data_IF_131679627336
#
_entry.id   IF_131679627336
#
_cell.length_a   1.000
_cell.length_b   1.000
_cell.length_c   1.000
_cell.angle_alpha   90.00
_cell.angle_beta   90.00
_cell.angle_gamma   90.00
#
_symmetry.space_group_name_H-M   'P 1'
#
loop_
_entity.id
_entity.type
_entity.pdbx_description
1 polymer ?
#
# COMPACT_ATOMS: atom_id res chain seq x y z
N UNK A 1 -2.75 -3.71 -88.63
CA UNK A 1 -1.10 -4.46 -88.23
C UNK A 1 -0.61 -2.96 -87.45
N UNK A 2 0.32 -3.44 -86.72
CA UNK A 2 0.05 -2.82 -85.08
C UNK A 2 1.15 -1.62 -84.98
N UNK A 3 0.95 -0.50 -83.69
CA UNK A 3 1.68 0.04 -83.65
C UNK A 3 2.45 -0.52 -82.87
N UNK A 4 3.62 -0.61 -82.48
CA UNK A 4 5.01 -0.90 -81.53
C UNK A 4 5.26 0.49 -80.95
N UNK A 5 4.97 1.19 -79.74
CA UNK A 5 5.65 1.77 -79.16
C UNK A 5 7.17 1.54 -78.21
N UNK A 6 7.78 2.34 -78.14
CA UNK A 6 8.90 2.17 -77.77
C UNK A 6 9.22 2.18 -76.13
N UNK A 7 9.33 1.22 -75.24
CA UNK A 7 9.80 1.15 -73.75
C UNK A 7 10.86 1.79 -73.50
N UNK A 8 11.36 2.96 -73.13
CA UNK A 8 12.84 2.97 -72.20
C UNK A 8 13.13 2.54 -70.85
N UNK A 9 13.62 1.53 -70.71
CA UNK A 9 13.87 1.16 -69.29
C UNK A 9 15.19 2.01 -68.82
N UNK A 10 14.12 2.63 -67.78
CA UNK A 10 14.61 3.49 -66.21
C UNK A 10 15.16 2.67 -65.54
N UNK A 11 16.53 2.67 -65.42
CA UNK A 11 17.46 2.43 -64.03
C UNK A 11 17.41 2.97 -63.03
N UNK A 12 16.37 2.20 -62.05
CA UNK A 12 16.36 2.17 -60.58
C UNK A 12 17.39 1.59 -60.04
N UNK A 13 18.36 2.69 -59.12
CA UNK A 13 19.44 2.43 -57.92
C UNK A 13 18.63 2.36 -56.63
N UNK A 14 18.45 1.51 -56.22
CA UNK A 14 18.22 1.48 -55.09
C UNK A 14 18.85 1.90 -53.73
N UNK A 15 19.11 2.82 -53.34
CA UNK A 15 20.06 3.32 -52.30
C UNK A 15 19.16 2.70 -50.74
N UNK A 16 20.39 1.68 -50.29
CA UNK A 16 19.56 1.33 -48.99
C UNK A 16 20.46 2.70 -47.91
N UNK A 17 19.47 2.95 -47.57
CA UNK A 17 19.09 3.64 -46.30
C UNK A 17 19.65 2.83 -45.00
N UNK A 18 21.05 2.97 -44.06
CA UNK A 18 21.05 2.62 -43.47
C UNK A 18 20.86 3.34 -41.87
N UNK A 19 19.59 2.51 -41.66
CA UNK A 19 18.93 2.89 -40.30
C UNK A 19 19.93 3.34 -38.96
N UNK A 20 20.54 3.71 -37.91
CA UNK A 20 21.13 3.54 -37.05
C UNK A 20 20.61 2.42 -36.25
N UNK A 21 21.19 1.79 -35.41
CA UNK A 21 21.36 0.69 -34.68
C UNK A 21 19.81 0.72 -33.66
N UNK A 22 18.97 0.51 -33.40
CA UNK A 22 18.25 0.71 -32.86
C UNK A 22 18.76 0.06 -31.24
N UNK A 23 18.66 1.11 -30.34
CA UNK A 23 18.77 0.84 -28.56
C UNK A 23 18.40 -0.27 -27.89
N UNK A 24 18.74 -1.21 -28.16
CA UNK A 24 18.10 -2.54 -27.27
C UNK A 24 17.52 -1.70 -25.35
N UNK A 25 16.69 -1.95 -25.31
CA UNK A 25 15.97 -1.41 -23.95
C UNK A 25 17.35 -2.07 -23.24
N UNK A 26 17.61 -1.32 -21.94
CA UNK A 26 18.34 -2.43 -20.74
C UNK A 26 17.65 -3.51 -20.99
N UNK A 27 18.78 -4.77 -20.59
CA UNK A 27 17.94 -6.08 -19.77
C UNK A 27 17.91 -5.70 -18.53
N UNK A 28 16.85 -6.53 -17.82
CA UNK A 28 16.80 -5.92 -16.41
C UNK A 28 17.26 -7.20 -15.70
N UNK A 29 18.31 -6.89 -15.19
CA UNK A 29 18.79 -7.82 -14.40
C UNK A 29 17.78 -8.56 -13.39
N UNK A 30 17.80 -9.89 -13.66
CA UNK A 30 16.91 -10.54 -12.68
C UNK A 30 17.21 -10.58 -11.09
N UNK A 31 17.42 -9.41 -10.52
CA UNK A 31 16.93 -9.42 -9.16
C UNK A 31 15.31 -9.96 -8.96
N UNK A 32 15.14 -11.40 -8.06
CA UNK A 32 13.64 -11.52 -7.68
C UNK A 32 13.00 -10.36 -7.36
N UNK A 33 12.01 -10.18 -8.36
CA UNK A 33 10.96 -8.64 -8.23
C UNK A 33 10.01 -9.72 -6.78
N UNK A 34 9.63 -8.87 -6.17
CA UNK A 34 8.90 -9.18 -5.20
C UNK A 34 7.55 -9.34 -5.76
N UNK A 35 7.32 -10.91 -4.55
CA UNK A 35 5.79 -11.33 -5.00
C UNK A 35 4.83 -10.37 -5.12
N UNK A 36 3.95 -10.46 -5.98
CA UNK A 36 2.16 -9.07 -6.15
C UNK A 36 1.93 -10.16 -4.78
N UNK A 37 1.09 -8.77 -3.59
CA UNK A 37 0.56 -8.97 -2.87
C UNK A 37 -0.61 -8.48 -2.97
N UNK A 38 -1.66 -8.75 -1.95
CA UNK A 38 -3.16 -8.27 -1.71
C UNK A 38 -3.04 -7.47 -0.65
N UNK A 39 -3.81 -6.65 -0.70
CA UNK A 39 -3.46 -5.65 0.54
C UNK A 39 -4.96 -6.58 1.69
N UNK A 40 -4.03 -5.86 2.84
CA UNK A 40 -5.21 -6.02 4.72
C UNK A 40 -6.21 -5.90 4.11
N UNK A 41 -7.33 -5.15 3.38
CA UNK A 41 -7.72 -4.13 3.53
C UNK A 41 -7.58 -2.68 4.18
N UNK A 42 -6.48 -2.82 4.16
CA UNK A 42 -6.66 -0.90 4.64
C UNK A 42 -4.87 -0.90 3.63
N UNK A 43 -4.72 0.48 3.34
CA UNK A 43 -3.67 0.75 2.77
C UNK A 43 -3.22 1.97 3.03
N UNK A 44 -1.81 2.03 3.63
CA UNK A 44 -0.71 2.89 4.23
C UNK A 44 0.25 3.04 3.15
N UNK A 45 -0.42 5.01 2.98
CA UNK A 45 0.34 5.70 2.22
C UNK A 45 1.51 6.42 2.88
N UNK A 46 2.89 6.70 2.66
CA UNK A 46 3.77 7.19 3.10
C UNK A 46 4.26 8.51 2.25
N UNK A 47 4.78 9.29 2.60
CA UNK A 47 5.40 10.66 1.89
C UNK A 47 6.41 11.14 2.84
N UNK A 48 7.98 10.92 1.79
CA UNK A 48 9.40 11.56 2.56
C UNK A 48 10.17 11.76 1.82
N UNK A 49 10.34 13.10 1.78
CA UNK A 49 11.64 13.89 1.63
C UNK A 49 12.61 13.51 1.89
N UNK A 50 13.45 12.28 1.41
CA UNK A 50 14.98 11.83 2.11
C UNK A 50 16.15 12.73 2.06
N UNK A 51 16.04 13.56 1.59
CA UNK A 51 17.03 14.70 1.57
C UNK A 51 18.59 13.58 0.56
N UNK A 52 17.72 12.95 -0.62
CA UNK A 52 19.39 12.72 -1.11
C UNK A 52 20.19 11.71 -0.26
N UNK A 53 19.64 11.49 0.84
CA UNK A 53 20.25 10.51 1.99
C UNK A 53 21.77 11.21 2.51
N UNK A 54 21.87 12.54 2.81
CA UNK A 54 22.81 13.33 2.76
C UNK A 54 23.02 13.02 3.99
N UNK A 55 22.32 13.03 5.17
CA UNK A 55 22.11 13.08 6.54
C UNK A 55 22.47 11.45 7.43
N UNK A 56 21.93 10.73 6.13
CA UNK A 56 22.31 9.47 6.41
C UNK A 56 22.57 8.28 5.69
N UNK A 57 23.03 6.75 6.10
CA UNK A 57 22.81 5.64 4.99
C UNK A 57 21.49 5.67 4.54
N UNK A 58 21.17 5.06 3.22
CA UNK A 58 19.90 4.49 2.89
C UNK A 58 19.51 2.97 3.80
N UNK A 59 20.16 2.07 4.59
CA UNK A 59 20.00 1.86 5.29
C UNK A 59 18.67 2.10 6.29
N UNK A 60 19.67 3.13 6.64
CA UNK A 60 18.61 3.94 8.08
C UNK A 60 17.41 4.46 7.41
N UNK A 61 17.26 4.97 6.31
CA UNK A 61 16.04 5.45 5.68
C UNK A 61 15.00 4.17 5.40
N UNK A 62 15.62 3.39 5.00
CA UNK A 62 14.77 2.24 4.50
C UNK A 62 14.58 1.49 6.25
N UNK A 63 15.33 1.19 7.35
CA UNK A 63 15.01 1.14 8.73
C UNK A 63 13.82 2.09 8.64
N UNK A 64 13.88 3.11 8.73
CA UNK A 64 12.29 4.20 9.02
C UNK A 64 11.14 4.07 8.41
N UNK A 65 11.62 3.21 6.99
CA UNK A 65 10.03 2.91 6.07
C UNK A 65 9.93 1.89 6.70
N UNK A 66 10.51 0.69 7.00
CA UNK A 66 10.21 -0.86 7.56
C UNK A 66 9.53 -0.66 8.79
N UNK A 67 9.93 -0.03 9.74
CA UNK A 67 9.46 0.37 10.60
C UNK A 67 7.83 0.89 10.79
N UNK A 68 7.44 1.52 9.77
CA UNK A 68 6.66 2.31 9.83
C UNK A 68 5.13 1.14 8.59
N UNK A 69 5.40 -0.01 8.31
CA UNK A 69 5.31 -1.10 7.58
C UNK A 69 4.52 -0.65 6.24
N UNK A 70 4.53 0.89 6.09
CA UNK A 70 3.60 1.07 4.16
C UNK A 70 3.61 0.09 3.17
N UNK A 71 2.70 0.32 2.62
CA UNK A 71 2.40 -0.12 1.34
C UNK A 71 2.89 0.12 0.11
N UNK A 72 3.02 1.91 0.58
CA UNK A 72 3.48 2.96 -0.80
C UNK A 72 4.12 3.66 -0.02
N UNK A 73 5.42 4.35 -0.92
CA UNK A 73 6.18 5.00 -0.48
C UNK A 73 6.79 6.49 -1.60
N UNK A 74 5.96 7.40 -1.31
CA UNK A 74 6.14 8.85 -2.16
C UNK A 74 7.46 9.25 -1.76
N UNK A 75 8.54 8.79 -2.79
CA UNK A 75 9.65 9.19 -2.33
C UNK A 75 10.40 11.05 -2.96
N UNK A 76 10.84 12.05 -2.32
CA UNK A 76 11.15 13.22 -2.95
C UNK A 76 13.06 13.46 -2.43
N UNK A 77 13.07 13.89 -3.93
CA UNK A 77 14.94 13.94 -3.51
C UNK A 77 15.84 12.86 -4.05
N UNK A 78 15.19 12.25 -4.64
CA UNK A 78 15.89 10.68 -4.96
C UNK A 78 17.21 11.01 -5.82
N UNK A 79 18.18 11.11 -5.47
CA UNK A 79 19.78 10.71 -6.26
C UNK A 79 19.91 9.25 -7.21
N UNK A 80 19.78 9.39 -8.73
CA UNK A 80 19.97 8.31 -9.02
C UNK A 80 21.34 8.60 -10.19
N UNK A 81 22.26 7.83 -9.78
CA UNK A 81 23.88 7.59 -10.71
C UNK A 81 24.60 9.11 -10.28
N UNK A 82 24.17 9.94 -9.29
CA UNK A 82 24.74 10.99 -9.40
C UNK A 82 26.22 11.38 -8.44
N UNK A 83 27.31 12.11 -8.73
CA UNK A 83 28.45 11.89 -7.66
C UNK A 83 28.24 12.24 -6.41
N UNK A 84 27.16 13.07 -6.08
CA UNK A 84 27.19 13.20 -4.65
C UNK A 84 26.95 12.32 -3.91
N UNK A 85 25.89 11.45 -4.32
CA UNK A 85 25.31 9.71 -4.23
C UNK A 85 26.32 8.60 -4.59
N UNK A 86 27.54 8.67 -4.87
CA UNK A 86 28.50 7.91 -4.95
C UNK A 86 27.94 6.99 -5.95
N UNK A 87 27.47 7.51 -7.05
CA UNK A 87 27.18 6.99 -8.07
C UNK A 87 25.98 5.89 -7.70
N UNK A 88 25.36 6.12 -6.50
CA UNK A 88 24.30 4.84 -6.58
C UNK A 88 22.94 5.19 -6.63
N UNK A 89 22.09 4.31 -7.14
CA UNK A 89 20.76 4.34 -7.88
C UNK A 89 19.68 4.13 -6.42
N UNK A 90 19.44 5.24 -6.06
CA UNK A 90 18.74 5.19 -4.57
C UNK A 90 17.52 4.85 -4.42
N UNK A 91 16.92 5.12 -5.90
CA UNK A 91 15.54 3.88 -5.73
C UNK A 91 15.81 2.75 -6.38
N UNK A 92 16.25 2.04 -6.54
CA UNK A 92 16.80 0.71 -6.83
C UNK A 92 17.25 -0.03 -5.58
N UNK A 93 17.96 0.97 -5.10
CA UNK A 93 18.77 0.11 -3.59
C UNK A 93 17.41 -0.09 -2.18
N UNK A 94 16.66 1.26 -2.58
CA UNK A 94 15.39 1.05 -1.19
C UNK A 94 14.81 0.55 -1.62
N UNK A 95 14.18 0.06 -2.69
CA UNK A 95 13.31 -0.88 -3.19
C UNK A 95 14.22 -2.20 -2.93
N UNK A 96 15.31 -2.73 -2.81
CA UNK A 96 15.62 -3.98 -2.21
C UNK A 96 16.18 -3.67 -0.95
N UNK A 97 16.37 -2.73 -0.34
CA UNK A 97 16.24 -2.72 1.36
C UNK A 97 14.83 -3.21 1.63
N UNK A 98 13.95 -2.68 0.98
CA UNK A 98 12.87 -2.69 2.00
C UNK A 98 11.78 -3.91 1.10
N UNK A 99 12.31 -4.28 0.10
CA UNK A 99 11.72 -5.87 -0.64
C UNK A 99 10.49 -5.54 -1.12
N UNK A 100 10.76 -4.42 -1.67
CA UNK A 100 9.22 -3.31 -2.46
C UNK A 100 9.76 -3.06 -4.18
N UNK A 101 8.66 -3.21 -4.86
CA UNK A 101 8.93 -2.82 -5.86
C UNK A 101 9.25 -1.07 -6.34
N UNK A 102 9.87 -0.67 -7.37
CA UNK A 102 10.51 0.47 -7.46
C UNK A 102 9.81 1.76 -8.76
N UNK A 103 9.63 2.49 -8.89
CA UNK A 103 9.73 3.54 -9.87
C UNK A 103 10.61 4.95 -9.90
N UNK A 104 11.46 5.23 -11.01
CA UNK A 104 12.43 6.41 -10.73
C UNK A 104 11.83 7.03 -11.96
N UNK A 105 11.03 8.67 -11.61
CA UNK A 105 10.80 9.70 -12.19
C UNK A 105 11.85 10.41 -12.33
N UNK A 106 12.80 11.24 -13.22
CA UNK A 106 13.56 12.49 -13.06
C UNK A 106 12.84 13.58 -13.12
N UNK A 107 13.10 14.56 -12.17
CA UNK A 107 12.36 15.83 -12.62
C UNK A 107 13.58 16.45 -13.18
N UNK A 108 15.08 16.10 -13.48
CA UNK A 108 16.40 16.95 -13.93
C UNK A 108 16.61 15.25 -14.23
N UNK A 109 16.49 15.60 -15.64
CA UNK A 109 17.98 14.12 -16.19
C UNK A 109 18.96 14.37 -16.35
N UNK A 110 19.70 15.39 -16.00
CA UNK A 110 21.10 16.09 -15.93
C UNK A 110 21.18 16.52 -14.59
N UNK A 111 21.73 15.80 -14.16
CA UNK A 111 21.97 16.75 -12.49
C UNK A 111 23.03 15.83 -12.32
N UNK A 112 24.30 16.75 -11.74
CA UNK A 112 25.60 16.02 -11.14
C UNK A 112 25.60 14.55 -11.90
N UNK A 113 26.28 14.76 -13.03
CA UNK A 113 26.46 13.47 -13.91
C UNK A 113 25.49 12.29 -13.40
N UNK A 114 24.74 12.14 -13.28
CA UNK A 114 23.77 11.62 -12.88
C UNK A 114 21.93 12.49 -13.01
N UNK A 115 21.18 11.69 -12.27
CA UNK A 115 19.63 12.31 -12.05
C UNK A 115 19.17 12.64 -11.22
N UNK A 116 18.41 13.53 -10.61
CA UNK A 116 17.19 13.96 -9.54
C UNK A 116 15.72 13.99 -9.91
N UNK A 117 15.39 13.30 -8.90
CA UNK A 117 13.80 13.40 -9.19
C UNK A 117 12.93 12.55 -7.66
N UNK A 118 11.92 12.23 -8.07
CA UNK A 118 10.96 11.62 -7.22
C UNK A 118 10.62 10.29 -7.35
N UNK A 119 10.20 9.06 -6.73
CA UNK A 119 10.46 7.51 -6.60
C UNK A 119 9.40 7.00 -5.48
N UNK A 120 7.96 6.16 -5.91
CA UNK A 120 7.91 5.31 -5.80
C UNK A 120 8.46 4.05 -5.33
N UNK A 121 7.86 3.84 -4.21
CA UNK A 121 8.46 2.45 -3.38
C UNK A 121 6.25 1.52 -3.38
N UNK A 122 6.74 0.24 -3.76
CA UNK A 122 5.43 -0.26 -3.94
C UNK A 122 5.27 -1.57 -3.30
N UNK A 123 4.29 -2.31 -1.99
CA UNK A 123 4.10 -3.50 -1.68
C UNK A 123 3.60 -4.24 -3.05
N UNK A 124 2.91 -3.38 -4.38
CA UNK A 124 2.18 -3.85 -5.42
C UNK A 124 2.82 -3.60 -6.78
N UNK A 125 2.54 -4.27 -7.49
CA UNK A 125 2.96 -4.11 -8.83
C UNK A 125 2.82 -2.76 -9.17
N UNK A 126 3.19 -1.86 -9.75
CA UNK A 126 3.54 -0.82 -10.32
C UNK A 126 3.79 -1.21 -12.04
N UNK A 127 2.71 -0.53 -12.81
CA UNK A 127 2.03 -1.16 -14.06
C UNK A 127 2.51 0.34 -14.88
N UNK A 128 2.51 1.32 -14.74
CA UNK A 128 2.76 1.99 -15.80
C UNK A 128 2.96 3.24 -14.74
N UNK A 129 4.07 4.59 -15.04
CA UNK A 129 5.03 5.33 -14.64
C UNK A 129 4.98 6.37 -15.87
N UNK A 130 4.60 7.69 -15.33
CA UNK A 130 4.26 9.18 -16.15
C UNK A 130 4.81 10.49 -16.06
N UNK A 131 5.63 10.44 -16.63
CA UNK A 131 6.16 11.90 -15.94
C UNK A 131 5.25 13.38 -16.60
N UNK A 132 5.01 14.11 -15.76
CA UNK A 132 3.81 15.30 -16.28
C UNK A 132 4.55 16.75 -15.39
N UNK A 133 5.35 17.42 -16.76
CA UNK A 133 6.29 18.68 -16.06
C UNK A 133 5.27 19.46 -15.38
N UNK A 134 5.71 20.18 -14.28
CA UNK A 134 4.90 20.75 -13.75
C UNK A 134 5.28 22.51 -13.88
N UNK A 135 4.69 23.40 -14.39
CA UNK A 135 4.83 25.12 -14.57
C UNK A 135 5.75 25.37 -13.52
N UNK A 136 7.23 25.82 -13.61
CA UNK A 136 8.44 26.09 -13.21
C UNK A 136 9.35 27.39 -14.04
N UNK A 137 9.28 27.92 -12.56
CA UNK A 137 10.18 29.18 -13.15
C UNK A 137 11.89 29.06 -12.82
N UNK A 138 12.32 28.10 -12.03
CA UNK A 138 13.58 28.05 -11.53
C UNK A 138 13.89 26.22 -11.54
N UNK A 139 13.80 25.15 -11.40
CA UNK A 139 14.79 24.11 -11.33
C UNK A 139 13.25 23.02 -11.75
N UNK A 140 13.05 22.75 -12.94
CA UNK A 140 11.91 22.19 -13.56
C UNK A 140 11.07 21.44 -12.05
N UNK A 141 9.67 21.50 -12.24
CA UNK A 141 9.42 20.36 -10.70
C UNK A 141 8.83 19.42 -11.80
N UNK A 142 8.45 18.21 -11.53
CA UNK A 142 7.28 17.24 -12.05
C UNK A 142 6.19 16.90 -10.92
N UNK A 143 4.97 16.35 -11.72
CA UNK A 143 4.07 15.14 -11.10
C UNK A 143 4.54 13.81 -11.74
N UNK A 144 5.37 12.98 -10.85
CA UNK A 144 5.40 11.49 -10.92
C UNK A 144 3.72 10.80 -10.80
N UNK A 145 3.06 10.46 -12.12
CA UNK A 145 2.22 9.88 -11.65
C UNK A 145 2.33 7.81 -12.48
N UNK A 146 1.91 7.37 -11.08
CA UNK A 146 2.12 5.84 -11.06
C UNK A 146 0.57 5.20 -11.04
N UNK A 147 0.34 4.04 -11.94
CA UNK A 147 -1.14 3.44 -11.87
C UNK A 147 -0.30 1.60 -11.03
N UNK A 148 -0.79 1.62 -9.56
CA UNK A 148 -0.30 0.55 -8.92
C UNK A 148 -1.74 -0.24 -8.82
N UNK A 149 -1.26 -1.69 -9.14
CA UNK A 149 -2.17 -2.98 -9.25
C UNK A 149 -2.36 -3.20 -7.78
N UNK A 150 -3.17 -2.98 -6.92
CA UNK A 150 -4.04 -3.55 -5.49
C UNK A 150 -4.20 -5.13 -5.49
N UNK A 151 -5.23 -5.41 -6.56
CA UNK A 151 -5.59 -6.47 -6.38
C UNK A 151 -5.59 -6.83 -8.44
N UNK A 152 -5.95 -7.75 -8.36
CA UNK A 152 -5.64 -8.36 -10.38
C UNK A 152 -7.07 -7.36 -10.85
N UNK A 153 -6.47 -6.91 -11.66
CA UNK A 153 -7.67 -5.84 -12.82
C UNK A 153 -7.74 -4.60 -11.89
N UNK A 154 -7.56 -4.09 -10.69
CA UNK A 154 -7.58 -3.01 -10.00
C UNK A 154 -6.39 -1.79 -9.70
N UNK A 155 -6.46 -0.96 -10.57
CA UNK A 155 -5.49 -0.13 -10.62
C UNK A 155 -6.02 1.42 -9.85
N UNK A 156 -4.99 1.75 -8.98
CA UNK A 156 -5.20 2.83 -8.20
C UNK A 156 -3.99 4.12 -9.02
N UNK A 157 -4.02 5.11 -9.08
CA UNK A 157 -3.38 6.32 -9.53
C UNK A 157 -2.91 6.72 -7.94
N UNK A 158 -1.27 6.60 -8.71
CA UNK A 158 -0.62 7.11 -6.91
C UNK A 158 0.44 8.00 -7.06
N UNK A 159 0.62 9.22 -7.39
CA UNK A 159 1.04 10.60 -7.26
C UNK A 159 2.33 10.83 -6.29
N UNK A 160 3.11 11.70 -6.74
CA UNK A 160 4.57 12.20 -6.08
C UNK A 160 5.27 13.08 -6.61
N UNK A 161 4.55 14.23 -5.80
CA UNK A 161 5.25 15.99 -6.52
C UNK A 161 6.57 16.19 -5.54
N UNK A 162 7.01 17.39 -5.55
CA UNK A 162 7.62 18.43 -5.05
C UNK A 162 7.96 19.48 -5.52
N UNK A 163 7.44 20.31 -4.82
CA UNK A 163 6.88 22.03 -5.36
C UNK A 163 8.34 22.56 -5.39
N UNK A 164 8.42 23.88 -5.98
CA UNK A 164 9.60 24.68 -5.98
C UNK A 164 8.96 25.77 -4.58
N UNK A 165 10.74 25.56 -4.17
CA UNK A 165 10.90 26.67 -3.04
C UNK A 165 10.81 28.08 -3.38
N UNK A 166 10.38 28.53 -4.39
CA UNK A 166 10.93 30.03 -4.73
C UNK A 166 9.78 31.07 -4.60
N UNK A 167 8.90 30.95 -5.03
CA UNK A 167 7.36 31.37 -5.72
C UNK A 167 6.03 30.61 -5.37
N UNK A 168 5.37 31.51 -4.36
CA UNK A 168 3.78 31.13 -4.14
C UNK A 168 2.87 31.07 -4.87
N UNK A 169 3.53 32.04 -6.20
CA UNK A 169 2.35 31.68 -7.41
C UNK A 169 2.64 30.51 -8.62
N UNK A 170 4.15 30.01 -8.20
CA UNK A 170 4.37 29.53 -9.25
C UNK A 170 4.04 27.84 -8.27
N UNK A 171 3.64 28.38 -7.16
CA UNK A 171 2.91 26.55 -6.33
C UNK A 171 1.63 26.83 -6.61
N UNK A 172 0.66 27.81 -6.73
CA UNK A 172 -0.42 27.90 -7.26
C UNK A 172 -0.38 26.92 -8.38
N UNK A 173 0.29 27.64 -9.31
CA UNK A 173 -0.40 27.18 -10.99
C UNK A 173 0.50 25.29 -10.65
N UNK A 174 1.26 25.27 -10.03
CA UNK A 174 1.86 23.59 -10.15
C UNK A 174 0.26 23.22 -9.57
N UNK A 175 -0.08 23.62 -8.46
CA UNK A 175 -1.16 23.17 -7.56
C UNK A 175 -2.17 22.52 -9.18
N UNK A 176 -2.41 23.93 -9.78
CA UNK A 176 -3.49 23.80 -11.22
C UNK A 176 -2.72 22.32 -11.93
N UNK A 177 -1.74 22.06 -12.29
CA UNK A 177 -1.47 21.46 -13.46
C UNK A 177 -2.00 19.76 -13.01
N UNK A 178 -1.55 19.57 -10.97
CA UNK A 178 -2.03 18.70 -10.89
C UNK A 178 -3.14 18.15 -10.72
N UNK A 179 -3.93 19.75 -10.58
CA UNK A 179 -5.38 19.10 -10.52
C UNK A 179 -6.16 18.58 -11.73
N UNK A 180 -5.60 19.21 -12.80
CA UNK A 180 -5.96 18.71 -14.45
C UNK A 180 -5.50 17.80 -14.58
N UNK A 181 -3.93 17.08 -14.25
CA UNK A 181 -3.22 16.04 -14.66
C UNK A 181 -4.19 15.24 -13.79
N UNK A 182 -4.71 15.03 -12.27
CA UNK A 182 -5.81 14.14 -11.75
C UNK A 182 -7.34 13.92 -11.84
N UNK A 183 -7.54 14.94 -13.00
CA UNK A 183 -9.27 15.79 -12.76
C UNK A 183 -10.16 13.53 -13.75
N UNK A 184 -10.93 13.47 -12.84
CA UNK A 184 -11.77 12.26 -13.05
C UNK A 184 -10.94 11.01 -12.67
N UNK A 185 -9.80 11.10 -11.65
CA UNK A 185 -9.08 10.00 -10.68
C UNK A 185 -9.58 10.19 -9.65
N UNK A 186 -11.07 9.67 -9.14
CA UNK A 186 -11.03 9.73 -7.82
C UNK A 186 -10.29 9.48 -6.37
N UNK A 187 -9.70 8.02 -6.58
CA UNK A 187 -9.10 7.12 -6.10
C UNK A 187 -7.55 7.32 -6.18
N UNK A 188 -7.17 8.72 -6.75
CA UNK A 188 -5.88 8.88 -6.48
C UNK A 188 -5.53 9.12 -5.18
N UNK A 189 -4.27 8.95 -4.98
CA UNK A 189 -3.14 9.22 -3.64
C UNK A 189 -2.24 10.18 -4.02
N UNK A 190 -1.79 10.86 -3.30
CA UNK A 190 -0.86 12.23 -3.83
C UNK A 190 -0.28 12.31 -2.42
N UNK A 191 1.55 12.03 -2.68
CA UNK A 191 2.22 12.30 -1.57
C UNK A 191 3.56 13.53 -2.12
N UNK A 192 3.80 14.18 -1.35
CA UNK A 192 4.90 15.17 -1.65
C UNK A 192 5.20 16.04 -0.66
N UNK A 193 6.40 16.72 -0.97
CA UNK A 193 7.29 18.25 -0.39
C UNK A 193 6.42 18.85 -0.95
N UNK A 194 5.43 19.76 -0.16
CA UNK A 194 4.61 20.77 -1.08
C UNK A 194 5.25 22.60 -0.99
N UNK A 195 6.01 22.09 0.01
CA UNK A 195 7.03 23.75 0.57
C UNK A 195 5.81 24.86 0.65
N UNK A 196 4.71 24.45 1.06
CA UNK A 196 3.90 25.14 1.40
C UNK A 196 2.38 24.54 2.55
N UNK A 197 2.67 26.19 3.24
CA UNK A 197 1.95 26.07 4.69
C UNK A 197 0.94 25.58 4.13
N UNK A 198 -0.04 24.82 5.24
CA UNK A 198 -1.66 24.85 5.26
C UNK A 198 -2.71 25.81 4.99
N UNK A 199 -2.27 27.25 5.09
CA UNK A 199 -2.69 28.35 4.80
C UNK A 199 -2.30 28.90 3.81
N UNK A 200 -1.79 28.04 2.74
CA UNK A 200 -1.46 29.07 1.26
C UNK A 200 -2.25 28.56 0.48
N UNK A 201 -2.36 29.48 -0.89
CA UNK A 201 -3.17 29.31 -1.68
C UNK A 201 -3.01 28.16 -2.65
N UNK A 202 -1.66 27.41 -2.47
CA UNK A 202 -1.44 26.19 -3.33
C UNK A 202 -1.94 24.90 -2.59
N UNK A 203 -1.91 24.94 -1.53
CA UNK A 203 -2.90 23.77 -0.42
C UNK A 203 -4.61 24.26 -0.98
N UNK A 204 -4.64 25.59 -0.45
CA UNK A 204 -6.62 25.59 -0.83
C UNK A 204 -7.01 24.95 -2.72
N UNK A 205 -6.51 25.48 -3.20
CA UNK A 205 -6.30 25.25 -4.55
C UNK A 205 -6.36 23.65 -4.66
N UNK A 206 -5.31 22.25 -4.16
CA UNK A 206 -5.75 21.30 -4.02
C UNK A 206 -6.36 20.51 -3.21
N UNK A 207 -7.43 21.10 -2.41
CA UNK A 207 -7.90 20.80 -1.24
C UNK A 207 -9.55 20.85 -1.94
N UNK A 208 -9.87 21.70 -3.36
CA UNK A 208 -10.96 21.92 -4.24
C UNK A 208 -10.82 20.38 -4.76
N UNK A 209 -10.06 19.63 -5.14
CA UNK A 209 -10.43 18.05 -5.62
C UNK A 209 -9.75 17.00 -4.35
N UNK A 210 -9.05 17.36 -3.67
CA UNK A 210 -8.70 16.39 -2.71
C UNK A 210 -8.68 16.81 -1.43
N UNK A 211 -8.46 15.60 -0.66
CA UNK A 211 -8.69 15.79 0.93
C UNK A 211 -7.45 15.75 1.91
N UNK A 212 -6.84 16.77 2.49
CA UNK A 212 -6.05 16.28 3.51
C UNK A 212 -6.09 15.46 4.68
N UNK A 213 -5.59 14.46 4.04
CA UNK A 213 -5.14 13.24 5.57
C UNK A 213 -5.37 13.82 6.54
N UNK A 214 -3.76 14.51 6.87
CA UNK A 214 -3.46 14.94 8.24
C UNK A 214 -4.62 15.64 9.11
N UNK A 215 -5.24 16.66 8.16
CA UNK A 215 -6.16 17.41 8.85
C UNK A 215 -7.64 16.43 9.31
N UNK A 216 -7.44 15.04 8.43
CA UNK A 216 -8.77 14.38 8.49
C UNK A 216 -8.55 13.42 9.67
N UNK A 217 -7.94 12.93 10.00
CA UNK A 217 -6.86 11.75 10.59
C UNK A 217 -5.64 11.82 11.26
N UNK A 218 -4.81 13.20 11.66
CA UNK A 218 -3.72 13.34 12.52
C UNK A 218 -4.21 14.03 13.61
N UNK A 219 -3.09 14.05 14.41
CA UNK A 219 -3.52 14.67 16.27
C UNK A 219 -2.44 15.71 16.09
N UNK A 220 -2.02 16.68 16.55
CA UNK A 220 -1.17 17.82 16.73
C UNK A 220 -0.58 18.51 15.31
N UNK A 221 0.56 19.37 16.28
CA UNK A 221 0.95 20.67 14.82
C UNK A 221 0.67 19.78 12.89
N UNK A 222 1.20 18.30 13.32
CA UNK A 222 1.70 18.03 12.10
C UNK A 222 3.28 18.43 11.28
N UNK A 223 3.72 18.79 12.12
CA UNK A 223 4.83 19.83 11.76
C UNK A 223 5.99 18.53 11.20
N UNK A 224 6.25 19.13 9.88
CA UNK A 224 7.57 17.54 9.12
C UNK A 224 8.99 18.45 9.22
N UNK A 225 9.12 19.57 9.37
CA UNK A 225 10.48 20.45 8.54
C UNK A 225 10.92 21.66 9.91
N UNK A 226 11.84 21.89 10.01
CA UNK A 226 12.94 21.15 10.01
C UNK A 226 12.71 19.82 11.32
N UNK A 227 13.41 18.50 10.79
CA UNK A 227 13.01 17.69 11.64
C UNK A 227 13.41 17.74 13.07
N UNK A 228 14.33 18.25 13.55
CA UNK A 228 14.43 18.17 14.72
C UNK A 228 13.96 19.07 15.70
N UNK A 229 13.76 20.04 15.32
CA UNK A 229 13.06 21.14 15.92
C UNK A 229 11.56 21.26 14.87
N UNK A 230 10.33 20.83 14.69
CA UNK A 230 9.82 20.96 13.12
C UNK A 230 9.07 22.41 13.70
N UNK A 231 8.56 23.25 13.11
CA UNK A 231 8.10 24.31 12.97
C UNK A 231 7.00 24.44 11.39
N UNK A 232 6.98 23.74 10.68
CA UNK A 232 6.84 24.05 9.29
C UNK A 232 5.82 22.75 8.75
N UNK A 233 4.64 22.49 8.83
CA UNK A 233 3.87 21.35 7.50
C UNK A 233 4.00 21.88 6.34
N UNK A 234 5.17 21.15 5.78
CA UNK A 234 4.84 21.20 4.25
C UNK A 234 5.03 19.99 3.73
N UNK A 235 4.94 18.37 4.45
CA UNK A 235 4.73 17.24 3.28
C UNK A 235 3.39 16.50 3.62
N UNK A 236 2.41 16.29 3.05
CA UNK A 236 1.67 16.20 2.43
C UNK A 236 1.01 14.67 1.88
N UNK A 237 0.01 13.90 2.82
CA UNK A 237 -0.74 13.01 1.68
C UNK A 237 -1.80 13.49 1.63
N UNK A 238 -2.67 13.41 0.74
CA UNK A 238 -3.89 13.58 -0.42
C UNK A 238 -4.43 12.79 -0.62
N UNK A 239 -5.82 12.64 -0.51
CA UNK A 239 -6.48 11.78 -1.16
C UNK A 239 -7.51 11.93 -1.55
N UNK A 240 -8.20 11.52 -3.06
CA UNK A 240 -9.09 11.48 -4.00
C UNK A 240 -10.51 11.59 -3.23
N UNK A 241 -11.32 11.83 -3.54
CA UNK A 241 -12.63 12.38 -3.30
C UNK A 241 -13.57 10.58 -3.19
N UNK A 242 -12.81 9.64 -3.90
CA UNK A 242 -13.64 8.29 -3.53
C UNK A 242 -12.85 7.73 -2.25
N UNK A 243 -11.99 7.99 -1.47
CA UNK A 243 -11.61 7.69 0.15
C UNK A 243 -12.39 8.30 0.78
N UNK A 244 -13.25 7.77 0.72
CA UNK A 244 -14.58 8.56 1.98
C UNK A 244 -14.38 8.03 3.36
N UNK A 245 -13.72 6.71 3.94
CA UNK A 245 -13.43 6.57 5.50
C UNK A 245 -12.47 7.30 5.93
N UNK A 246 -12.50 7.38 7.49
CA UNK A 246 -11.83 8.34 7.86
C UNK A 246 -10.20 7.55 8.19
N UNK A 247 -8.83 8.32 7.44
CA UNK A 247 -7.46 7.76 7.90
C UNK A 247 -7.74 7.91 9.39
N UNK A 248 -6.25 7.10 9.47
CA UNK A 248 -5.08 7.65 10.62
C UNK A 248 -4.00 7.93 10.31
N UNK A 249 -3.60 9.25 10.57
CA UNK A 249 -2.70 9.69 10.46
C UNK A 249 -1.18 10.12 11.27
N UNK A 250 -0.33 10.05 10.83
CA UNK A 250 0.89 10.21 11.66
C UNK A 250 1.85 10.98 11.14
N UNK A 251 2.98 11.73 11.67
CA UNK A 251 4.24 12.44 11.52
C UNK A 251 4.89 11.16 12.06
N UNK A 252 6.20 10.34 11.41
CA UNK A 252 6.82 9.92 11.88
C UNK A 252 8.33 10.63 12.20
N UNK A 253 8.53 9.71 13.34
CA UNK A 253 10.26 10.56 13.91
C UNK A 253 11.59 10.21 12.99
N UNK A 254 12.02 10.77 12.86
CA UNK A 254 13.21 10.22 11.37
C UNK A 254 14.10 11.94 11.54
N UNK A 255 14.39 12.32 12.44
CA UNK A 255 15.30 13.50 12.86
C UNK A 255 16.56 13.55 12.93
N UNK A 256 17.62 12.00 12.65
CA UNK A 256 18.52 11.83 12.15
C UNK A 256 18.62 10.99 11.24
N UNK A 257 17.43 10.86 10.34
CA UNK A 257 17.91 10.17 8.97
C UNK A 257 18.00 11.29 8.16
N UNK A 258 16.46 12.49 7.74
CA UNK A 258 16.31 13.51 6.51
C UNK A 258 16.22 14.51 7.92
N UNK A 259 16.38 16.03 7.44
CA UNK A 259 15.76 17.30 7.92
C UNK A 259 14.09 17.16 7.19
N UNK A 260 13.40 16.33 7.02
CA UNK A 260 11.97 16.26 7.15
C UNK A 260 11.53 14.85 7.28
N UNK A 261 10.40 14.90 8.06
CA UNK A 261 9.90 13.76 8.83
C UNK A 261 8.52 13.52 7.80
N UNK A 262 8.82 12.25 7.35
CA UNK A 262 7.57 11.53 6.95
C UNK A 262 6.83 11.28 7.45
N UNK A 263 5.34 11.64 6.80
CA UNK A 263 4.18 11.74 7.05
C UNK A 263 3.39 9.81 6.09
N UNK A 264 2.56 9.57 7.22
CA UNK A 264 1.92 7.90 6.85
C UNK A 264 0.53 8.74 7.37
N UNK A 265 -0.28 7.75 6.49
CA UNK A 265 -1.68 7.75 6.70
C UNK A 265 -2.36 6.76 6.11
N UNK A 266 -3.20 5.77 6.86
CA UNK A 266 -3.76 4.52 6.37
C UNK A 266 -4.95 4.99 6.49
N UNK A 267 -5.29 3.92 4.75
CA UNK A 267 -7.00 4.43 4.46
C UNK A 267 -7.83 3.10 4.24
N UNK A 268 -8.44 3.01 4.67
CA UNK A 268 -9.61 1.35 4.13
C UNK A 268 -9.88 1.31 3.40
N UNK A 269 -9.74 0.24 2.69
CA UNK A 269 -10.18 -0.05 1.29
C UNK A 269 -11.47 -0.42 1.38
N UNK A 270 -12.60 0.16 0.70
CA UNK A 270 -13.75 0.23 0.49
C UNK A 270 -14.49 -0.89 -0.19
N UNK A 271 -13.80 -1.74 -0.93
CA UNK A 271 -14.22 -2.62 -1.60
C UNK A 271 -13.56 -4.00 -1.14
N UNK A 272 -12.29 -4.00 -0.52
CA UNK A 272 -11.83 -5.04 0.18
C UNK A 272 -11.50 -4.40 1.95
N UNK A 273 -12.35 -5.58 3.16
CA UNK A 273 -12.56 -4.81 4.08
C UNK A 273 -11.82 -5.95 4.95
N UNK A 274 -11.12 -5.99 6.42
CA UNK A 274 -10.79 -6.90 7.31
C UNK A 274 -11.13 -6.72 8.50
N UNK A 275 -11.53 -7.44 9.38
CA UNK A 275 -11.56 -7.14 10.96
C UNK A 275 -10.27 -6.30 11.65
N UNK A 276 -9.03 -7.12 11.38
CA UNK A 276 -8.22 -6.72 12.00
C UNK A 276 -6.98 -5.63 11.13
N UNK A 277 -7.25 -5.32 9.86
CA UNK A 277 -6.64 -5.03 8.96
C UNK A 277 -5.14 -5.48 8.94
N UNK A 278 -4.37 -4.70 9.21
CA UNK A 278 -2.96 -5.05 8.88
C UNK A 278 -2.16 -4.81 10.99
N UNK A 279 -3.44 -4.80 11.70
CA UNK A 279 -2.72 -4.79 12.82
C UNK A 279 -1.71 -6.46 13.16
N UNK A 280 -1.14 -6.67 14.59
CA UNK A 280 -0.19 -7.31 14.99
C UNK A 280 -0.60 -8.24 15.94
N UNK A 281 -0.59 -9.48 16.45
CA UNK A 281 -1.06 -9.64 17.70
C UNK A 281 0.06 -8.68 18.88
N UNK A 282 0.12 -9.02 19.74
CA UNK A 282 1.45 -8.83 20.79
C UNK A 282 2.34 -10.04 21.16
N UNK A 283 1.32 -11.33 21.02
CA UNK A 283 1.76 -12.21 21.64
C UNK A 283 1.61 -13.08 19.83
N UNK A 284 2.82 -12.90 19.22
CA UNK A 284 2.51 -13.81 17.54
C UNK A 284 2.86 -15.41 17.76
N UNK A 285 3.55 -16.08 18.71
CA UNK A 285 3.47 -17.42 19.01
C UNK A 285 3.09 -18.22 20.34
N UNK A 286 1.57 -18.49 20.59
CA UNK A 286 1.78 -19.29 22.38
C UNK A 286 3.08 -20.90 22.05
N UNK A 287 3.92 -20.31 22.09
CA UNK A 287 5.06 -21.68 22.17
C UNK A 287 4.92 -22.60 23.03
N UNK A 288 4.12 -22.89 24.11
CA UNK A 288 3.71 -23.88 24.79
C UNK A 288 2.44 -24.44 24.62
N UNK A 289 2.12 -24.18 23.50
CA UNK A 289 0.54 -25.08 23.56
C UNK A 289 0.94 -25.58 21.64
N UNK A 290 1.23 -26.93 21.84
CA UNK A 290 1.82 -27.87 20.49
C UNK A 290 0.61 -28.02 20.19
N UNK A 291 -0.84 -28.27 20.65
CA UNK A 291 -1.56 -29.33 20.63
C UNK A 291 -2.15 -29.06 18.83
N UNK A 292 -2.94 -30.19 18.50
CA UNK A 292 -3.61 -29.20 17.57
C UNK A 292 -4.91 -29.18 18.09
N UNK A 293 -5.37 -28.15 16.75
CA UNK A 293 -6.48 -27.18 17.73
C UNK A 293 -7.06 -26.09 16.68
N UNK A 294 -7.96 -25.77 16.52
CA UNK A 294 -9.36 -25.09 15.47
C UNK A 294 -9.15 -23.37 16.33
N UNK A 295 -8.78 -22.63 16.15
CA UNK A 295 -9.23 -21.12 16.63
C UNK A 295 -9.78 -20.14 16.06
N UNK A 296 -10.55 -19.23 16.22
CA UNK A 296 -11.22 -18.30 15.53
C UNK A 296 -11.97 -17.40 16.09
N UNK A 297 -12.41 -16.73 15.36
CA UNK A 297 -13.42 -15.21 15.65
C UNK A 297 -14.42 -15.35 15.18
N UNK A 298 -15.52 -15.11 15.85
CA UNK A 298 -16.95 -14.63 16.09
C UNK A 298 -17.14 -13.10 15.46
N UNK A 299 -17.74 -12.96 14.07
CA UNK A 299 -17.98 -11.82 13.48
C UNK A 299 -19.27 -11.49 12.65
N UNK A 300 -19.61 -10.48 12.28
CA UNK A 300 -21.02 -9.86 11.81
C UNK A 300 -20.40 -8.61 10.69
N UNK A 301 -21.42 -8.44 9.53
CA UNK A 301 -21.75 -6.82 8.90
C UNK A 301 -22.31 -6.51 9.39
N UNK A 302 -22.18 -4.72 9.20
CA UNK A 302 -23.80 -4.40 9.57
C UNK A 302 -24.23 -3.88 8.26
N UNK A 303 -23.83 -4.50 7.07
CA UNK A 303 -23.91 -4.52 5.31
C UNK A 303 -24.08 -5.71 4.65
N UNK A 304 -24.62 -6.16 4.00
CA UNK A 304 -24.70 -7.72 2.83
C UNK A 304 -23.47 -7.57 2.32
N UNK A 305 -22.62 -8.51 2.02
CA UNK A 305 -21.85 -8.68 0.81
C UNK A 305 -21.40 -10.41 0.81
N UNK A 306 -19.58 -10.27 0.35
CA UNK A 306 -19.28 -11.46 -0.13
C UNK A 306 -18.01 -11.61 0.90
N UNK A 307 -18.06 -12.47 1.46
CA UNK A 307 -16.50 -13.21 1.55
C UNK A 307 -15.55 -13.65 1.06
N UNK A 308 -14.51 -13.14 -0.02
CA UNK A 308 -13.71 -13.31 -0.55
C UNK A 308 -12.53 -13.92 -0.06
N UNK A 309 -11.96 -14.04 0.64
CA UNK A 309 -10.80 -14.42 1.04
C UNK A 309 -10.96 -14.60 2.95
N UNK A 310 -10.03 -15.81 3.13
CA UNK A 310 -9.98 -16.23 4.87
C UNK A 310 -8.37 -15.74 5.27
N UNK A 311 -8.04 -15.27 6.17
CA UNK A 311 -6.95 -15.16 7.07
C UNK A 311 -6.60 -15.34 8.08
N UNK A 312 -5.16 -15.51 8.42
CA UNK A 312 -4.74 -15.50 10.16
C UNK A 312 -3.56 -14.75 10.14
N UNK A 313 -3.52 -14.72 11.47
CA UNK A 313 -1.76 -14.38 11.87
C UNK A 313 -0.90 -15.48 12.05
N UNK A 314 0.43 -15.58 10.99
CA UNK A 314 1.40 -16.87 11.78
C UNK A 314 2.52 -15.92 12.09
N UNK A 315 3.22 -16.46 13.09
CA UNK A 315 4.18 -16.35 13.60
C UNK A 315 5.40 -17.19 13.32
N UNK A 316 6.64 -16.67 13.53
CA UNK A 316 7.96 -17.67 13.26
C UNK A 316 7.94 -19.07 13.74
N UNK A 317 7.46 -20.13 14.50
CA UNK A 317 7.20 -21.04 14.46
C UNK A 317 6.71 -22.22 14.11
N UNK A 318 5.85 -21.92 13.64
CA UNK A 318 4.25 -22.36 13.29
C UNK A 318 4.16 -23.24 12.26
N UNK A 319 4.29 -24.46 12.42
CA UNK A 319 4.52 -25.50 10.86
C UNK A 319 3.18 -25.52 10.12
N UNK A 320 3.51 -26.29 9.05
CA UNK A 320 2.73 -26.17 7.15
C UNK A 320 1.17 -27.10 8.03
N UNK A 321 0.35 -26.77 7.03
CA UNK A 321 -0.89 -27.42 6.68
C UNK A 321 -2.08 -27.22 7.66
N UNK A 322 -1.64 -25.39 7.77
CA UNK A 322 -3.38 -24.67 7.75
C UNK A 322 -4.85 -25.11 7.27
N UNK A 323 -5.82 -24.97 7.28
CA UNK A 323 -7.23 -24.93 6.57
C UNK A 323 -7.47 -24.21 7.70
N UNK A 324 -7.96 -23.12 7.03
CA UNK A 324 -9.38 -21.85 7.48
C UNK A 324 -10.26 -22.20 6.79
N UNK A 325 -11.32 -21.89 8.02
CA UNK A 325 -12.66 -22.49 7.67
C UNK A 325 -13.51 -21.17 8.07
N UNK A 326 -14.92 -21.07 7.10
CA UNK A 326 -16.30 -20.26 7.58
C UNK A 326 -17.41 -21.19 7.90
N UNK A 327 -17.88 -20.01 8.88
CA UNK A 327 -19.36 -21.23 9.72
C UNK A 327 -20.28 -20.43 9.54
N UNK A 328 -21.55 -20.92 9.50
CA UNK A 328 -22.86 -19.99 10.47
C UNK A 328 -21.88 -20.39 12.27
N UNK A 329 -22.71 -19.07 12.89
CA UNK A 329 -22.90 -19.24 13.69
C UNK A 329 -23.66 -20.70 15.10
N UNK A 330 -24.12 -21.38 13.83
CA UNK A 330 -24.73 -22.80 14.23
C UNK A 330 -24.13 -24.05 13.83
N UNK A 331 -23.04 -23.44 13.24
CA UNK A 331 -22.06 -24.61 13.14
C UNK A 331 -22.05 -25.65 11.83
N UNK A 332 -22.69 -24.89 10.70
CA UNK A 332 -23.04 -25.49 9.41
C UNK A 332 -21.37 -24.54 8.64
N UNK A 333 -20.83 -25.43 8.22
CA UNK A 333 -19.85 -25.06 7.02
C UNK A 333 -20.21 -24.55 5.96
N UNK A 334 -19.79 -23.59 5.86
CA UNK A 334 -19.95 -22.66 5.03
C UNK A 334 -19.05 -22.29 3.85
N UNK A 335 -17.44 -22.77 3.64
CA UNK A 335 -16.31 -22.90 2.79
C UNK A 335 -15.20 -22.90 3.68
N UNK A 336 -14.48 -23.64 3.19
CA UNK A 336 -13.19 -24.33 3.90
C UNK A 336 -11.83 -24.28 2.46
N UNK A 337 -10.47 -24.04 3.10
CA UNK A 337 -9.28 -23.23 2.32
C UNK A 337 -8.33 -23.89 3.05
N UNK A 338 -7.63 -24.72 1.78
CA UNK A 338 -6.01 -25.05 2.43
C UNK A 338 -5.35 -23.45 2.61
N UNK A 339 -4.40 -23.24 3.51
CA UNK A 339 -3.59 -21.82 3.42
C UNK A 339 -2.12 -21.88 2.92
N UNK A 340 -1.29 -22.10 2.22
CA UNK A 340 0.05 -21.79 1.84
C UNK A 340 0.43 -20.41 2.62
N UNK A 341 1.80 -21.16 2.45
CA UNK A 341 3.20 -20.30 3.82
C UNK A 341 2.91 -18.97 2.44
N UNK A 342 2.92 -17.46 3.34
CA UNK A 342 3.29 -16.76 2.93
C UNK A 342 3.95 -15.78 3.58
N UNK A 343 4.68 -14.86 3.87
CA UNK A 343 5.60 -14.17 4.76
C UNK A 343 4.95 -14.26 6.05
N UNK A 344 6.70 -14.54 6.84
CA UNK A 344 6.44 -14.91 8.32
C UNK A 344 7.36 -14.00 9.10
N UNK A 345 7.03 -13.93 10.07
CA UNK A 345 5.94 -13.88 10.76
C UNK A 345 5.08 -12.62 9.83
N UNK A 346 3.43 -12.57 9.94
CA UNK A 346 2.64 -12.18 9.07
C UNK A 346 1.11 -12.74 9.04
N UNK A 347 0.65 -11.82 7.93
CA UNK A 347 -1.07 -12.94 7.59
C UNK A 347 -1.20 -13.40 6.57
N UNK A 348 -1.15 -14.44 6.81
CA UNK A 348 -1.64 -15.75 5.81
C UNK A 348 -2.58 -15.50 5.10
N UNK A 349 -3.22 -15.39 4.01
CA UNK A 349 -4.22 -15.54 3.44
C UNK A 349 -4.30 -16.12 2.00
N UNK A 350 -5.77 -16.78 2.17
CA UNK A 350 -5.99 -17.64 1.18
C UNK A 350 -7.85 -17.54 0.87
N UNK A 351 -7.55 -17.14 -0.82
CA UNK A 351 -8.68 -16.48 -1.48
C UNK A 351 -9.71 -18.22 -1.25
N UNK A 352 -10.61 -17.58 -1.60
CA UNK A 352 -12.04 -18.76 -1.60
C UNK A 352 -12.20 -18.98 -2.90
N UNK A 353 -11.92 -19.66 -3.57
CA UNK A 353 -12.50 -20.35 -5.04
C UNK A 353 -13.72 -19.60 -5.54
N UNK A 354 -14.25 -19.43 -4.73
CA UNK A 354 -15.68 -18.77 -4.83
C UNK A 354 -16.54 -18.22 -3.71
N UNK A 355 -16.29 -16.78 -3.75
CA UNK A 355 -16.94 -15.94 -2.75
C UNK A 355 -18.36 -16.39 -2.12
N UNK A 356 -18.26 -16.46 -0.80
CA UNK A 356 -19.53 -16.66 0.30
C UNK A 356 -20.23 -15.66 0.53
N UNK A 357 -21.76 -15.55 0.19
CA UNK A 357 -22.30 -14.46 0.73
C UNK A 357 -22.92 -14.35 2.26
N UNK A 358 -22.92 -13.03 2.63
CA UNK A 358 -23.08 -13.07 4.25
C UNK A 358 -24.42 -12.08 4.34
N UNK A 359 -25.14 -12.11 5.25
CA UNK A 359 -26.21 -11.26 5.34
C UNK A 359 -26.13 -10.30 6.69
N UNK A 360 -26.34 -9.13 6.44
CA UNK A 360 -25.94 -8.21 7.52
C UNK A 360 -26.93 -7.98 8.79
N UNK A 361 -26.02 -8.05 10.06
CA UNK A 361 -26.38 -8.32 11.17
C UNK A 361 -26.18 -9.86 11.86
N UNK A 362 -25.84 -10.73 10.71
CA UNK A 362 -25.62 -11.78 11.04
C UNK A 362 -24.32 -12.57 10.85
N UNK A 363 -24.20 -13.50 12.38
CA UNK A 363 -22.83 -13.77 13.38
C UNK A 363 -22.40 -15.17 12.32
N UNK A 364 -20.92 -15.32 12.21
CA UNK A 364 -20.57 -15.55 11.85
C UNK A 364 -19.10 -16.72 12.64
N UNK A 365 -18.96 -17.23 12.24
CA UNK A 365 -17.33 -17.77 12.54
C UNK A 365 -16.62 -18.10 11.40
N UNK A 366 -15.10 -17.14 11.62
CA UNK A 366 -13.75 -17.55 10.66
C UNK A 366 -13.17 -18.51 12.07
N UNK A 367 -12.23 -19.33 11.51
CA UNK A 367 -11.44 -19.89 12.00
C UNK A 367 -10.27 -20.59 11.09
N UNK A 368 -9.14 -20.97 11.82
CA UNK A 368 -8.38 -21.84 11.36
C UNK A 368 -7.65 -23.25 11.88
N UNK A 369 -7.26 -24.47 11.53
CA UNK A 369 -7.31 -25.28 12.06
C UNK A 369 -5.61 -25.02 12.27
N UNK A 370 -4.96 -25.67 13.02
CA UNK A 370 -3.38 -26.48 12.67
C UNK A 370 -2.89 -27.54 13.14
N UNK A 371 -2.00 -28.19 12.93
CA UNK A 371 -2.13 -29.42 13.84
C UNK A 371 -0.94 -29.46 14.86
N UNK A 372 -0.14 -28.33 14.75
CA UNK A 372 0.63 -28.48 15.91
C UNK A 372 0.60 -27.34 16.93
N UNK A 373 -0.09 -26.67 17.08
CA UNK A 373 -0.98 -25.35 18.00
C UNK A 373 0.07 -24.21 17.77
N UNK A 374 0.30 -23.38 18.36
CA UNK A 374 1.13 -22.67 18.92
C UNK A 374 0.85 -21.41 17.91
N UNK A 375 -0.13 -20.90 17.97
CA UNK A 375 -1.35 -19.84 17.16
C UNK A 375 -1.36 -18.56 17.60
N UNK A 376 -1.39 -17.42 17.18
CA UNK A 376 -1.29 -16.04 17.89
C UNK A 376 -2.70 -16.12 18.77
N UNK A 377 -1.87 -15.46 19.86
CA UNK A 377 -3.08 -15.67 21.07
C UNK A 377 -2.93 -13.58 21.72
N UNK A 378 -3.98 -13.07 21.76
CA UNK A 378 -3.83 -11.70 22.72
C UNK A 378 -5.40 -11.79 23.41
N UNK A 379 -4.78 -12.40 25.21
CA UNK A 379 -5.84 -12.51 25.71
C UNK A 379 -6.88 -11.04 26.34
N UNK A 380 -8.29 -11.32 26.33
CA UNK A 380 -8.84 -10.08 26.51
C UNK A 380 -8.71 -9.53 25.32
N UNK A 381 -8.16 -9.69 23.78
CA UNK A 381 -8.17 -8.81 23.31
C UNK A 381 -9.89 -8.49 22.62
N UNK A 382 -10.93 -9.14 22.65
CA UNK A 382 -12.06 -9.40 22.43
C UNK A 382 -13.02 -8.96 23.76
N UNK A 383 -12.32 -8.98 24.87
CA UNK A 383 -13.40 -7.53 25.85
C UNK A 383 -14.02 -7.17 25.59
N UNK A 384 -14.17 -6.16 24.89
CA UNK A 384 -14.54 -4.97 23.90
C UNK A 384 -14.89 -5.53 22.04
N UNK A 385 -16.04 -4.90 21.37
CA UNK A 385 -15.72 -5.24 20.43
C UNK A 385 -14.91 -3.83 19.55
N UNK A 386 -14.25 -5.16 18.31
CA UNK A 386 -13.87 -4.38 17.67
C UNK A 386 -14.24 -4.26 16.17
N UNK A 387 -13.81 -2.89 15.68
CA UNK A 387 -14.77 -2.83 14.29
C UNK A 387 -13.70 -2.01 13.53
N UNK A 388 -14.29 -2.36 12.70
CA UNK A 388 -13.49 -1.87 10.87
C UNK A 388 -14.40 -2.19 9.95
N UNK A 389 -14.41 -0.69 9.66
CA UNK A 389 -15.28 -0.56 8.44
C UNK A 389 -16.68 -1.19 8.41
N UNK A 390 -17.44 -2.12 7.97
CA UNK A 390 -18.50 -2.78 8.02
C UNK A 390 -18.43 -3.65 8.66
N UNK A 391 -17.16 -4.38 9.30
CA UNK A 391 -16.76 -5.77 10.09
C UNK A 391 -17.00 -5.12 11.55
N UNK A 392 -17.69 -6.35 12.05
CA UNK A 392 -17.53 -5.85 13.61
C UNK A 392 -16.60 -7.78 13.98
N UNK A 393 -16.07 -7.59 14.86
CA UNK A 393 -15.90 -8.90 15.78
C UNK A 393 -16.64 -8.42 17.38
N UNK A 394 -17.48 -8.56 17.67
CA UNK A 394 -18.50 -8.53 18.96
C UNK A 394 -17.46 -8.70 20.34
N UNK A 395 -17.68 -8.11 21.21
CA UNK A 395 -17.17 -8.08 22.71
C UNK A 395 -17.94 -9.92 23.04
N UNK A 396 -16.77 -10.57 23.64
CA UNK A 396 -17.42 -11.70 23.90
C UNK A 396 -18.79 -12.01 25.06
N UNK A 397 -18.91 -10.72 25.67
CA UNK A 397 -20.30 -10.86 26.51
C UNK A 397 -21.57 -10.70 26.07
N UNK A 398 -21.40 -9.85 24.49
CA UNK A 398 -22.44 -10.10 23.71
C UNK A 398 -23.05 -10.74 22.67
N UNK A 399 -21.66 -11.81 22.61
CA UNK A 399 -22.32 -13.52 21.48
C UNK A 399 -21.99 -14.92 22.64
N UNK A 400 -21.87 -14.58 24.02
CA UNK A 400 -21.84 -15.94 24.74
C UNK A 400 -20.51 -16.34 24.48
N UNK A 401 -19.31 -15.49 24.57
CA UNK A 401 -17.99 -15.67 24.77
C UNK A 401 -17.56 -15.32 23.43
N UNK A 402 -16.19 -14.73 22.92
CA UNK A 402 -15.63 -14.63 21.63
C UNK A 402 -13.99 -14.91 21.99
N UNK A 403 -13.48 -15.07 20.54
CA UNK A 403 -12.12 -16.27 20.84
C UNK A 403 -12.68 -17.19 21.08
N UNK A 404 -12.63 -18.05 20.15
CA UNK A 404 -13.42 -19.70 19.95
C UNK A 404 -12.21 -20.45 19.41
N UNK A 405 -12.24 -21.49 20.31
CA UNK A 405 -11.40 -22.72 20.13
C UNK A 405 -11.71 -24.05 20.03
N UNK A 406 -11.41 -25.27 19.38
CA UNK A 406 -11.55 -26.47 19.47
C UNK A 406 -10.23 -27.29 19.48
N UNK A 407 -10.16 -28.23 20.29
CA UNK A 407 -8.30 -28.77 20.34
C UNK A 407 -9.27 -30.13 19.85
N UNK A 408 -8.79 -30.29 18.40
CA UNK A 408 -8.95 -31.46 17.48
C UNK A 408 -7.63 -31.93 16.84
N UNK A 409 -8.02 -33.08 16.18
CA UNK A 409 -6.59 -33.57 15.04
C UNK A 409 -7.17 -33.77 13.95
N UNK A 410 -8.15 -32.85 13.70
CA UNK A 410 -9.24 -32.71 12.11
C UNK A 410 -9.24 -31.41 12.03
N UNK A 411 -9.51 -30.63 12.69
CA UNK A 411 -10.43 -29.60 12.64
C UNK A 411 -11.65 -29.55 12.43
N UNK A 412 -12.25 -28.52 12.76
CA UNK A 412 -14.22 -28.47 13.01
C UNK A 412 -14.40 -27.25 14.08
N UNK A 413 -15.71 -27.26 14.17
CA UNK A 413 -16.45 -25.79 14.70
C UNK A 413 -16.32 -25.59 16.18
N UNK A 414 -15.29 -24.39 15.98
CA UNK A 414 -14.77 -24.15 17.21
C UNK A 414 -16.03 -23.35 18.36
N UNK A 415 -16.27 -23.73 19.27
CA UNK A 415 -17.26 -23.09 20.25
C UNK A 415 -17.07 -22.63 21.51
N UNK A 416 -16.44 -23.37 22.43
CA UNK A 416 -15.56 -23.05 23.39
C UNK A 416 -14.61 -21.29 23.44
N UNK A 417 -14.72 -20.97 24.58
CA UNK A 417 -14.04 -19.64 24.16
C UNK A 417 -12.49 -19.27 25.46
N UNK A 418 -11.96 -18.85 25.55
CA UNK A 418 -11.14 -18.23 27.04
C UNK A 418 -10.90 -16.99 27.13
N UNK A 419 -10.94 -16.72 28.32
CA UNK A 419 -10.71 -15.36 28.54
C UNK A 419 -10.96 -14.15 27.46
N UNK A 420 -11.71 -14.21 26.41
CA UNK A 420 -12.13 -13.32 25.41
C UNK A 420 -11.13 -12.98 24.48
N UNK A 421 -10.45 -13.93 24.33
CA UNK A 421 -9.14 -14.36 23.82
C UNK A 421 -9.30 -13.75 22.19
N UNK A 422 -8.45 -13.07 21.27
CA UNK A 422 -7.85 -12.96 20.23
C UNK A 422 -7.38 -13.46 19.58
N UNK A 423 -7.80 -14.71 18.58
CA UNK A 423 -6.87 -15.60 17.89
C UNK A 423 -6.32 -15.46 16.80
N UNK A 424 -6.62 -13.91 16.25
CA UNK A 424 -6.34 -13.42 15.01
C UNK A 424 -5.87 -14.38 13.24
N UNK A 425 -7.39 -14.71 13.82
CA UNK A 425 -8.45 -14.88 12.50
C UNK A 425 -9.59 -14.53 12.21
N UNK A 426 -8.96 -13.80 10.30
CA UNK A 426 -10.12 -13.02 9.92
C UNK A 426 -10.70 -12.83 8.46
N UNK A 427 -11.09 -12.48 8.12
CA UNK A 427 -12.00 -11.86 6.89
C UNK A 427 -11.70 -11.08 5.23
N UNK A 428 -11.69 -11.73 4.46
CA UNK A 428 -11.88 -10.27 3.30
C UNK A 428 -12.94 -10.25 3.29
N UNK A 429 -13.44 -9.43 3.52
CA UNK A 429 -15.15 -8.98 2.95
C UNK A 429 -15.01 -7.84 2.29
N UNK A 430 -16.07 -7.93 0.71
CA UNK A 430 -16.30 -6.86 0.16
C UNK A 430 -17.60 -6.93 0.35
N UNK A 431 -18.14 -5.23 0.71
CA UNK A 431 -19.32 -4.96 0.66
C UNK A 431 -20.18 -5.04 -0.49
N UNK A 432 -21.31 -5.34 -0.12
CA UNK A 432 -22.18 -5.33 -1.33
C UNK A 432 -22.58 -3.77 -2.39
N UNK A 433 -22.25 -3.19 -3.21
CA UNK A 433 -22.54 -2.22 -4.01
C UNK A 433 -23.71 -1.87 -3.52
N UNK A 434 -23.74 -0.39 -2.65
CA UNK A 434 -25.00 0.06 -2.20
C UNK A 434 -26.01 0.42 -3.51
N UNK A 435 -27.55 0.02 -3.52
CA UNK A 435 -28.40 0.03 -4.74
C UNK A 435 -28.29 1.52 -5.32
#
# INVERSE_FOLDING_TARGET
MPFRALFLLALMTTLTHCAPPEVAEPAIETGEQPQALTPGGSLRFMTYNIKHGELSSLETVANVIKAQAPDLVALQEVDVLTVRSNKVDQAARLGQLTGMFYSFIPSLTNYDSGQYGLALLSRYPIRSAQRVPLRSAAEQRVLALFEVELEPSRLIPVAVTHFGTTGASERVQQAEDIKAALAGKPWALLGGDLNASPSESSISSLLQQFTDAWARGGSGSGYTSPAILPTKRIDYVLLGSAWTSPPTTSVVNAASQSDHRPVAATVILPWSQTLFGDRVPSTAVQGDDTRAVEVGVRFRSNVSGTIEALRFYRGTSNANGYVAHLWSNTGTLLAQVPVKDGRIPGWQEAPLPTPISITAGTVYVVSYFTSNGQFARDVSGLANAVVSGNLTAPGSASVGGNGVFLYTSSGGFPSSSYKDANYWADVRFKPAASP
#
